data_IF_956479058869
#
_entry.id   IF_956479058869
#
_cell.length_a   1.000
_cell.length_b   1.000
_cell.length_c   1.000
_cell.angle_alpha   90.00
_cell.angle_beta   90.00
_cell.angle_gamma   90.00
#
_symmetry.space_group_name_H-M   'P 1'
#
loop_
_entity.id
_entity.type
_entity.pdbx_description
1 polymer ?
#
# COMPACT_ATOMS: atom_id res chain seq x y z
N UNK A 1 -1.45 -36.12 14.72
CA UNK A 1 -1.19 -34.67 13.40
C UNK A 1 -1.40 -33.21 13.75
N UNK A 2 -0.20 -32.62 14.14
CA UNK A 2 -0.12 -31.40 14.22
C UNK A 2 -1.26 -30.55 12.82
N UNK A 3 -1.54 -29.39 12.91
CA UNK A 3 -1.99 -28.51 12.08
C UNK A 3 -0.86 -28.06 11.48
N UNK A 4 -0.71 -28.39 10.38
CA UNK A 4 0.26 -27.27 9.75
C UNK A 4 -0.26 -26.14 9.54
N UNK A 5 0.60 -25.20 10.28
CA UNK A 5 0.32 -23.49 10.04
C UNK A 5 1.19 -22.99 8.77
N UNK A 6 0.43 -22.65 7.66
CA UNK A 6 1.09 -22.46 6.55
C UNK A 6 -0.19 -22.15 5.04
N UNK A 7 0.55 -21.21 4.62
CA UNK A 7 0.01 -20.62 3.49
C UNK A 7 -1.23 -21.58 2.59
N UNK A 8 -2.48 -21.08 1.71
CA UNK A 8 -3.30 -21.75 1.04
C UNK A 8 -2.87 -21.51 -0.25
N UNK A 9 -3.06 -21.14 -1.06
CA UNK A 9 -3.47 -20.63 -2.47
C UNK A 9 -4.92 -19.98 -2.54
N UNK A 10 -5.04 -18.85 -2.99
CA UNK A 10 -6.23 -18.05 -3.10
C UNK A 10 -6.51 -18.50 -4.45
N UNK A 11 -7.21 -19.61 -4.92
CA UNK A 11 -7.61 -19.89 -5.91
C UNK A 11 -8.44 -19.10 -6.56
N UNK A 12 -8.11 -17.93 -7.33
CA UNK A 12 -8.46 -16.83 -8.41
C UNK A 12 -9.19 -15.43 -7.86
N UNK A 13 -8.30 -14.91 -6.80
CA UNK A 13 -8.87 -13.73 -6.47
C UNK A 13 -7.83 -12.11 -6.80
N UNK A 14 -8.86 -12.04 -7.87
CA UNK A 14 -8.05 -10.41 -8.67
C UNK A 14 -7.35 -9.63 -7.77
N UNK A 15 -7.14 -9.60 -6.28
CA UNK A 15 -6.30 -8.97 -5.57
C UNK A 15 -4.88 -9.63 -4.69
N UNK A 16 -4.81 -11.04 -5.79
CA UNK A 16 -3.20 -12.15 -6.08
C UNK A 16 -2.52 -12.08 -7.16
N UNK A 17 -3.36 -11.49 -7.93
CA UNK A 17 -3.00 -11.18 -9.44
C UNK A 17 -1.94 -10.16 -9.56
N UNK A 18 -1.92 -9.34 -8.93
CA UNK A 18 -0.63 -7.80 -8.75
C UNK A 18 -0.33 -7.98 -7.66
N UNK A 19 0.13 -8.72 -6.63
CA UNK A 19 1.16 -8.87 -5.40
C UNK A 19 2.08 -9.54 -5.80
N UNK A 20 3.38 -8.63 -5.29
CA UNK A 20 4.48 -9.47 -5.47
C UNK A 20 4.41 -10.17 -4.65
N UNK A 21 4.99 -11.42 -4.80
CA UNK A 21 4.26 -13.00 -3.83
C UNK A 21 6.31 -12.53 -3.63
N UNK A 22 6.26 -13.01 -2.02
CA UNK A 22 7.09 -13.51 -0.83
C UNK A 22 7.62 -14.58 -0.78
N UNK A 23 7.84 -15.10 -0.24
CA UNK A 23 8.59 -16.15 0.79
C UNK A 23 7.18 -16.74 1.26
N UNK A 24 6.64 -15.73 2.06
CA UNK A 24 5.75 -16.24 2.92
C UNK A 24 4.42 -15.18 2.88
N UNK A 25 3.14 -15.43 2.81
CA UNK A 25 2.09 -14.70 2.15
C UNK A 25 0.98 -15.03 3.43
N UNK A 26 0.53 -14.17 4.42
CA UNK A 26 -0.29 -13.99 5.16
C UNK A 26 -1.33 -13.38 5.12
N UNK A 27 -2.57 -13.77 4.82
CA UNK A 27 -3.61 -13.40 4.88
C UNK A 27 -4.06 -12.34 5.85
N UNK A 28 -5.49 -11.64 5.25
CA UNK A 28 -5.37 -10.05 5.65
C UNK A 28 -4.71 -9.18 6.46
N UNK A 29 -3.61 -8.65 6.54
CA UNK A 29 -2.88 -8.13 7.62
C UNK A 29 -3.24 -6.81 7.66
N UNK A 30 -3.81 -6.43 8.95
CA UNK A 30 -4.74 -4.88 9.25
C UNK A 30 -2.86 -4.51 9.88
N UNK A 31 -3.25 -3.04 9.68
CA UNK A 31 -2.15 -2.33 10.24
C UNK A 31 -0.47 -2.54 9.94
N UNK A 32 -0.96 -1.80 8.16
CA UNK A 32 0.50 -2.39 7.94
C UNK A 32 0.88 -1.56 6.72
N UNK A 33 2.14 -1.54 6.53
CA UNK A 33 2.63 -0.46 5.75
C UNK A 33 2.99 -1.04 4.09
N UNK A 34 2.69 -0.96 3.13
CA UNK A 34 2.45 -1.10 1.81
C UNK A 34 2.87 -0.08 0.85
N UNK A 35 3.50 -0.99 -0.31
CA UNK A 35 4.43 0.00 -1.71
C UNK A 35 3.56 -1.29 -2.72
N UNK A 36 3.41 0.14 -3.65
CA UNK A 36 2.27 0.40 -4.81
C UNK A 36 3.78 0.25 -6.06
N UNK A 37 3.94 -0.21 -7.15
CA UNK A 37 5.37 -0.06 -8.03
C UNK A 37 4.14 0.14 -9.77
N UNK A 38 4.59 1.12 -10.16
CA UNK A 38 4.03 1.46 -11.16
C UNK A 38 4.49 0.54 -12.47
N UNK A 39 3.98 0.60 -13.54
CA UNK A 39 5.01 -0.38 -14.53
C UNK A 39 6.13 0.71 -14.75
N UNK A 40 6.35 1.94 -14.60
CA UNK A 40 6.94 2.96 -15.24
C UNK A 40 8.55 2.55 -14.37
N UNK A 41 8.47 2.24 -13.35
CA UNK A 41 9.13 2.02 -12.03
C UNK A 41 9.05 2.52 -11.14
N UNK A 42 8.20 3.79 -11.13
CA UNK A 42 7.67 4.68 -9.96
C UNK A 42 7.12 3.91 -8.75
N UNK A 43 7.06 4.63 -7.38
CA UNK A 43 6.67 3.94 -6.21
C UNK A 43 5.74 4.75 -5.00
N UNK A 44 4.65 3.91 -4.56
CA UNK A 44 3.78 4.44 -4.13
C UNK A 44 4.01 4.04 -3.03
N UNK A 45 4.26 4.57 -1.27
CA UNK A 45 4.22 4.40 0.27
C UNK A 45 2.90 4.75 0.63
N UNK A 46 2.33 3.73 1.17
CA UNK A 46 0.96 4.22 1.65
C UNK A 46 1.10 3.05 3.46
N UNK A 47 -0.02 3.50 4.02
CA UNK A 47 -0.60 3.07 5.25
C UNK A 47 -1.90 2.55 5.52
N UNK A 48 -2.43 1.40 5.93
CA UNK A 48 -3.80 0.86 6.82
C UNK A 48 -3.86 0.25 7.93
N UNK A 49 -4.62 0.54 8.46
CA UNK A 49 -5.41 0.07 9.68
C UNK A 49 -6.50 -1.34 9.26
N UNK A 50 -7.09 -1.36 8.27
CA UNK A 50 -7.75 -2.11 7.49
C UNK A 50 -7.30 -2.82 7.17
N UNK A 51 -7.65 -3.96 6.34
CA UNK A 51 -7.38 -5.40 5.80
C UNK A 51 -7.15 -4.45 4.57
N UNK A 52 -5.67 -4.85 3.84
CA UNK A 52 -4.66 -3.83 2.84
C UNK A 52 -5.16 -4.15 1.75
N UNK A 53 -5.90 -5.90 1.39
CA UNK A 53 -6.67 -6.08 0.59
C UNK A 53 -7.70 -4.79 -0.14
N UNK A 54 -8.40 -4.31 1.31
CA UNK A 54 -9.41 -3.45 0.59
C UNK A 54 -9.21 -2.16 0.26
N UNK A 55 -8.01 -1.93 0.90
CA UNK A 55 -6.98 -0.61 0.54
C UNK A 55 -6.85 -0.87 -0.81
N UNK A 56 -6.11 -1.85 -1.53
CA UNK A 56 -5.63 -1.98 -3.11
C UNK A 56 -6.76 -2.07 -3.59
N UNK A 57 -8.16 -2.55 -3.91
CA UNK A 57 -9.54 -2.19 -4.41
C UNK A 57 -10.19 -0.85 -4.48
N UNK A 58 -9.62 -0.14 -3.32
CA UNK A 58 -10.04 1.52 -3.18
C UNK A 58 -9.00 1.93 -4.70
N UNK A 59 -7.79 1.78 -4.01
CA UNK A 59 -6.50 2.08 -5.53
C UNK A 59 -7.00 1.75 -6.90
N UNK A 60 -7.36 0.26 -6.95
CA UNK A 60 -7.66 0.17 -8.43
C UNK A 60 -8.91 0.30 -8.73
N UNK A 61 -10.09 1.47 -7.55
CA UNK A 61 -11.27 2.30 -8.43
C UNK A 61 -11.00 3.30 -8.76
N UNK A 62 -10.23 3.93 -7.62
CA UNK A 62 -9.14 5.16 -7.71
C UNK A 62 -8.85 5.86 -9.26
N UNK A 63 -7.70 4.33 -9.71
CA UNK A 63 -7.56 4.90 -10.77
C UNK A 63 -8.38 4.21 -12.00
N UNK A 64 -9.16 3.41 -11.67
CA UNK A 64 -10.33 3.02 -13.19
C UNK A 64 -10.89 4.27 -13.32
N UNK A 65 -11.51 5.05 -12.21
CA UNK A 65 -12.28 5.74 -12.20
C UNK A 65 -11.71 7.33 -12.14
N UNK A 66 -10.93 7.86 -12.29
CA UNK A 66 -9.79 8.87 -12.01
C UNK A 66 -10.85 10.27 -12.88
N UNK A 67 -11.12 11.26 -11.75
CA UNK A 67 -12.00 12.44 -12.21
C UNK A 67 -11.10 13.47 -11.33
N UNK A 68 -10.85 14.88 -11.87
CA UNK A 68 -10.24 15.92 -11.75
C UNK A 68 -11.44 16.71 -10.46
N UNK A 69 -10.76 17.10 -9.53
CA UNK A 69 -11.55 17.70 -8.09
C UNK A 69 -12.11 16.57 -7.46
N UNK A 70 -11.93 15.66 -7.52
CA UNK A 70 -13.01 14.47 -6.47
C UNK A 70 -11.77 14.00 -5.49
N UNK A 71 -12.43 13.50 -4.57
CA UNK A 71 -11.65 12.40 -3.74
C UNK A 71 -10.92 11.52 -3.62
N UNK A 72 -11.15 11.13 -4.76
CA UNK A 72 -10.30 9.81 -5.93
C UNK A 72 -9.67 10.23 -6.88
N UNK A 73 -9.23 11.80 -6.59
CA UNK A 73 -8.04 12.45 -7.76
C UNK A 73 -6.73 12.29 -6.71
N UNK A 74 -6.40 11.21 -6.15
CA UNK A 74 -5.15 10.59 -5.79
C UNK A 74 -3.73 11.25 -6.41
N UNK A 75 -2.51 11.14 -6.01
CA UNK A 75 -0.86 11.46 -6.68
C UNK A 75 -1.19 10.15 -7.40
N UNK A 76 -1.93 9.04 -6.92
CA UNK A 76 -2.02 7.44 -7.74
C UNK A 76 -2.26 7.43 -9.00
N UNK A 77 -3.67 7.65 -8.50
CA UNK A 77 -4.64 7.96 -9.72
C UNK A 77 -4.60 8.84 -10.77
N UNK A 78 -4.17 10.01 -10.56
CA UNK A 78 -3.37 11.44 -11.41
C UNK A 78 -2.32 10.88 -12.13
N UNK A 79 -1.06 9.97 -11.79
CA UNK A 79 -0.05 9.78 -12.18
C UNK A 79 -0.70 8.35 -13.36
N UNK A 80 -1.31 7.51 -13.17
CA UNK A 80 -2.42 6.76 -13.89
C UNK A 80 -2.90 7.10 -14.88
N UNK A 81 -3.74 8.21 -14.99
CA UNK A 81 -4.18 9.09 -15.61
C UNK A 81 -3.32 9.35 -16.76
N UNK A 82 -2.57 10.24 -16.47
CA UNK A 82 -1.47 11.02 -17.38
C UNK A 82 -0.49 10.32 -17.97
N UNK A 83 -0.22 9.03 -17.39
CA UNK A 83 0.57 7.99 -17.97
C UNK A 83 0.05 7.06 -19.20
N UNK A 84 -1.05 6.94 -19.40
CA UNK A 84 -1.70 6.50 -19.53
C UNK A 84 -2.49 4.66 -19.56
N UNK A 85 -1.49 4.56 -18.04
CA UNK A 85 -1.22 3.07 -16.87
C UNK A 85 -3.01 2.56 -16.78
N UNK A 86 -2.94 1.27 -16.30
CA UNK A 86 -4.18 0.93 -16.13
C UNK A 86 -4.04 0.05 -14.59
N UNK A 87 -5.17 0.18 -13.91
CA UNK A 87 -5.04 -0.77 -12.39
C UNK A 87 -4.81 -2.04 -12.20
N UNK A 88 -4.25 -2.55 -13.30
CA UNK A 88 -4.27 -3.54 -13.31
C UNK A 88 -2.43 -4.16 -13.11
N UNK A 89 -1.73 -3.27 -14.03
CA UNK A 89 -0.68 -3.13 -14.23
C UNK A 89 0.44 -2.78 -13.11
N UNK A 90 -0.42 -2.43 -11.98
CA UNK A 90 0.39 -1.89 -10.47
C UNK A 90 0.56 -3.35 -9.64
N UNK A 91 2.08 -3.08 -9.58
CA UNK A 91 2.33 -4.49 -8.61
C UNK A 91 2.08 -3.59 -7.28
N UNK A 92 1.86 -4.65 -5.82
CA UNK A 92 1.97 -4.34 -4.68
C UNK A 92 2.28 -5.51 -3.91
N UNK A 93 2.69 -4.84 -2.43
CA UNK A 93 3.28 -5.51 -1.75
C UNK A 93 3.50 -4.77 0.29
N UNK A 94 3.80 -5.93 0.99
CA UNK A 94 3.33 -5.44 2.22
C UNK A 94 5.10 -5.12 2.55
N UNK A 95 5.56 -3.77 2.97
CA UNK A 95 6.57 -4.00 3.39
C UNK A 95 6.62 -4.37 4.66
N UNK A 96 5.53 -3.78 5.62
CA UNK A 96 5.98 -3.70 7.15
C UNK A 96 4.74 -4.50 7.76
N UNK A 97 4.59 -5.12 8.43
CA UNK A 97 3.23 -5.42 9.48
C UNK A 97 3.77 -4.34 10.71
N UNK A 98 2.85 -3.66 11.18
CA UNK A 98 2.98 -2.85 12.63
C UNK A 98 2.10 -3.26 13.93
N UNK A 99 2.74 -4.45 14.48
CA UNK A 99 2.07 -4.41 16.01
C UNK A 99 1.88 -2.85 16.79
N UNK A 100 0.49 -3.80 17.26
CA UNK A 100 0.06 -2.86 18.95
C UNK A 100 1.18 -3.05 19.52
N UNK A 101 1.67 -2.07 20.46
CA UNK A 101 2.39 -2.49 21.44
C UNK A 101 1.32 -3.21 22.82
N UNK A 102 1.60 -3.75 23.59
CA UNK A 102 0.97 -3.96 24.83
C UNK A 102 0.34 -3.09 25.56
N UNK A 103 0.47 -1.97 25.63
CA UNK A 103 -0.24 -0.87 26.49
C UNK A 103 -0.30 0.32 25.47
N UNK A 104 -1.32 0.58 25.40
CA UNK A 104 -2.41 1.47 24.50
C UNK A 104 -1.55 2.26 23.95
N UNK A 105 -0.81 1.93 22.69
CA UNK A 105 0.02 3.02 21.96
C UNK A 105 -1.08 3.52 20.86
N UNK A 106 -1.45 4.89 20.40
CA UNK A 106 -1.99 5.25 18.46
C UNK A 106 -1.36 4.52 18.15
N UNK A 107 -1.67 3.48 17.45
CA UNK A 107 -2.19 3.10 16.16
C UNK A 107 -2.00 3.67 15.17
N UNK A 108 -2.60 4.82 14.87
CA UNK A 108 -2.49 5.94 13.84
C UNK A 108 -1.03 6.35 13.87
N UNK A 109 -1.25 6.99 14.61
CA UNK A 109 0.57 7.73 15.21
C UNK A 109 1.64 6.85 14.89
N UNK A 110 1.62 5.52 15.07
CA UNK A 110 2.67 4.44 14.71
C UNK A 110 2.52 4.48 13.55
N UNK A 111 1.35 4.30 12.62
CA UNK A 111 1.59 3.94 11.33
C UNK A 111 2.21 4.95 10.51
N UNK A 112 1.49 6.54 10.64
CA UNK A 112 2.21 8.25 10.25
C UNK A 112 3.66 7.94 10.37
N UNK A 113 4.32 7.35 11.81
CA UNK A 113 5.62 7.13 12.09
C UNK A 113 6.37 6.49 10.81
N UNK A 114 6.02 5.05 10.79
CA UNK A 114 6.60 4.03 9.89
C UNK A 114 6.59 4.20 8.37
N UNK A 115 5.09 4.94 8.22
CA UNK A 115 5.06 5.41 6.64
C UNK A 115 5.97 6.34 6.24
N UNK A 116 6.14 7.39 6.74
CA UNK A 116 7.04 8.32 7.02
C UNK A 116 8.70 8.40 6.80
N UNK A 117 8.87 7.11 7.98
CA UNK A 117 10.57 6.45 7.39
C UNK A 117 10.66 5.71 6.11
N UNK A 118 9.50 4.93 5.77
CA UNK A 118 9.53 3.83 4.59
C UNK A 118 9.26 4.87 3.34
N UNK A 119 8.95 6.16 3.29
CA UNK A 119 8.59 6.96 2.43
C UNK A 119 10.75 7.77 2.21
N UNK A 120 11.17 8.23 3.22
CA UNK A 120 12.60 8.57 3.19
C UNK A 120 13.16 7.52 2.66
N UNK A 121 13.32 6.64 3.13
CA UNK A 121 14.19 5.04 3.00
C UNK A 121 14.52 4.75 1.32
N UNK A 122 13.01 4.95 0.39
CA UNK A 122 12.96 4.50 -0.46
C UNK A 122 13.11 5.66 -1.68
N UNK A 123 12.80 7.01 -1.25
CA UNK A 123 13.22 7.97 -2.15
C UNK A 123 12.21 8.22 -2.72
N UNK A 124 10.98 8.01 -2.39
CA UNK A 124 9.75 7.94 -3.42
C UNK A 124 8.84 9.06 -3.84
N UNK A 125 9.43 9.99 -2.93
CA UNK A 125 8.56 11.73 -2.89
C UNK A 125 8.57 12.17 -4.68
N UNK A 126 7.30 12.76 -5.14
CA UNK A 126 7.54 13.46 -6.31
C UNK A 126 8.68 14.27 -6.33
N UNK A 127 9.65 14.19 -7.81
CA UNK A 127 9.06 13.50 -9.17
C UNK A 127 9.56 12.56 -9.38
N UNK A 128 10.07 11.85 -7.83
CA UNK A 128 11.24 10.52 -8.34
C UNK A 128 10.12 9.02 -8.24
N UNK A 129 8.89 9.44 -7.15
CA UNK A 129 8.25 8.64 -6.79
C UNK A 129 6.63 8.78 -7.33
N UNK A 130 5.84 8.40 -6.40
CA UNK A 130 4.18 9.03 -6.30
C UNK A 130 3.41 9.55 -4.79
N UNK A 131 4.94 9.38 -3.81
CA UNK A 131 4.66 10.47 -2.53
C UNK A 131 4.50 12.08 -2.67
N UNK A 132 3.54 12.41 -2.53
CA UNK A 132 3.50 13.79 -2.72
C UNK A 132 4.61 14.74 -1.38
N UNK A 133 4.25 13.91 -0.28
CA UNK A 133 5.03 14.48 0.76
C UNK A 133 5.00 13.50 2.05
N UNK A 134 5.69 13.59 3.11
CA UNK A 134 6.00 12.83 4.00
C UNK A 134 5.32 13.76 5.19
N UNK A 135 4.92 13.26 6.58
CA UNK A 135 4.68 14.03 7.90
C UNK A 135 5.81 13.82 8.26
N UNK A 136 6.34 14.67 9.42
CA UNK A 136 7.08 15.00 10.25
C UNK A 136 5.89 14.97 11.81
N UNK A 137 4.79 15.48 11.72
CA UNK A 137 4.43 15.84 12.99
C UNK A 137 3.80 14.47 13.90
N UNK A 138 4.23 13.21 13.37
CA UNK A 138 3.65 12.12 13.97
C UNK A 138 4.85 12.05 15.19
N UNK A 139 6.04 12.62 14.78
CA UNK A 139 7.26 12.44 15.60
C UNK A 139 8.01 13.15 16.48
N UNK A 140 6.53 14.95 17.02
CA UNK A 140 6.55 15.43 17.83
C UNK A 140 5.76 15.40 18.75
#
# INVERSE_FOLDING_TARGET
RAAKKGTFPCLRCLCCSTVIKGDSISHPMRGVIYLLKCPCGQVYVGQTVRPVKDRIKEHKSDIRNDKINTPTNTSVSRHFSFNNHNQLQFKWLVLEVVYKPHRSGDMKKLLLQREAVWIKKLNNLVPFGLNEYWSIAPFL
#
